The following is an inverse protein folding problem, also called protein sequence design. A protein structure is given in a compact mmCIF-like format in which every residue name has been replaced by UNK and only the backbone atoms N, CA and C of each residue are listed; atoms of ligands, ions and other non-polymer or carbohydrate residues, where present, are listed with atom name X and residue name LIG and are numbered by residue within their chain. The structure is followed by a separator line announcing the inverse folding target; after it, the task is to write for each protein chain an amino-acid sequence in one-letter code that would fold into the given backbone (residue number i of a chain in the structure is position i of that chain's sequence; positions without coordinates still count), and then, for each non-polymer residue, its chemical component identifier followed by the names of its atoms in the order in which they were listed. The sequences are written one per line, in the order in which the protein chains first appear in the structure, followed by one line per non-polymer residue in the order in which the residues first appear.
data_IF_082414885167
#
_entry.id   IF_082414885167
#
_cell.length_a   1.000
_cell.length_b   1.000
_cell.length_c   1.000
_cell.angle_alpha   90.00
_cell.angle_beta   90.00
_cell.angle_gamma   90.00
#
_symmetry.space_group_name_H-M   'P 1'
#
loop_
_entity.id
_entity.type
_entity.pdbx_description
1 polymer ?
#
# COMPACT_ATOMS: atom_id res chain seq x y z
N UNK A 1 1.99 -3.19 -3.72
CA UNK A 1 0.87 -2.55 -3.73
C UNK A 1 -0.06 -3.66 -5.20
N UNK A 2 -1.09 -4.17 -4.52
CA UNK A 2 -1.93 -5.41 -4.82
C UNK A 2 -2.30 -5.03 -6.21
N UNK A 3 -1.77 -5.81 -7.29
CA UNK A 3 -1.61 -6.14 -8.70
C UNK A 3 -3.48 -6.72 -9.07
N UNK A 4 -3.79 -6.08 -9.98
CA UNK A 4 -5.33 -7.39 -10.50
C UNK A 4 -4.69 -8.37 -11.32
N UNK A 5 -5.42 -9.08 -11.37
CA UNK A 5 -5.08 -10.46 -11.95
C UNK A 5 -5.20 -10.12 -13.50
N UNK A 6 -4.26 -10.60 -14.19
CA UNK A 6 -3.93 -11.31 -15.37
C UNK A 6 -5.34 -11.10 -16.30
N UNK A 7 -5.49 -10.52 -17.46
CA UNK A 7 -6.52 -9.83 -17.77
C UNK A 7 -6.52 -11.54 -19.35
N UNK A 8 -5.33 -12.66 -19.27
CA UNK A 8 -5.49 -13.47 -20.44
C UNK A 8 -6.64 -14.26 -20.46
N UNK A 9 -7.33 -15.13 -21.43
CA UNK A 9 -8.10 -16.40 -21.37
C UNK A 9 -7.74 -17.51 -20.46
N UNK A 10 -8.76 -18.24 -19.37
CA UNK A 10 -8.68 -19.33 -19.17
C UNK A 10 -8.60 -20.41 -19.89
N UNK A 11 -7.79 -21.33 -20.34
CA UNK A 11 -7.67 -22.49 -21.02
C UNK A 11 -8.28 -23.75 -20.31
N UNK A 12 -9.45 -24.29 -20.58
CA UNK A 12 -9.58 -25.81 -19.96
C UNK A 12 -9.29 -26.77 -20.68
N UNK A 13 -9.45 -27.67 -19.68
CA UNK A 13 -9.18 -29.48 -20.91
C UNK A 13 -10.30 -29.52 -21.45
N UNK A 14 -10.78 -29.94 -23.15
CA UNK A 14 -12.04 -30.69 -23.44
C UNK A 14 -11.70 -31.64 -23.58
N UNK A 15 -12.81 -32.33 -22.65
CA UNK A 15 -13.00 -33.93 -22.30
C UNK A 15 -14.28 -33.95 -23.64
N UNK A 16 -14.13 -35.21 -23.92
CA UNK A 16 -14.38 -36.33 -25.11
C UNK A 16 -14.08 -37.54 -25.42
N UNK A 17 -15.68 -38.38 -25.57
CA UNK A 17 -15.44 -39.73 -25.81
C UNK A 17 -13.93 -40.11 -26.15
N UNK A 18 -13.16 -41.24 -25.71
CA UNK A 18 -11.88 -41.51 -26.10
C UNK A 18 -10.62 -40.95 -25.87
N UNK A 19 -10.88 -39.79 -25.15
CA UNK A 19 -9.95 -38.70 -24.74
C UNK A 19 -8.88 -39.81 -23.72
N UNK A 20 -7.67 -39.79 -23.78
CA UNK A 20 -6.45 -40.86 -23.21
C UNK A 20 -6.03 -39.74 -21.88
N UNK A 21 -6.50 -40.36 -20.92
CA UNK A 21 -5.76 -39.49 -19.89
C UNK A 21 -4.22 -39.61 -19.38
N UNK A 22 -3.70 -39.24 -19.19
CA UNK A 22 -2.46 -39.06 -19.31
C UNK A 22 -1.79 -37.48 -17.94
N UNK A 23 -0.61 -37.97 -17.56
CA UNK A 23 -0.64 -37.22 -16.23
C UNK A 23 -0.43 -35.78 -16.71
N UNK A 24 0.10 -35.35 -17.67
CA UNK A 24 0.41 -33.98 -18.38
C UNK A 24 -1.00 -33.55 -18.38
N UNK A 25 -2.28 -33.95 -18.85
CA UNK A 25 -3.42 -33.80 -18.93
C UNK A 25 -4.26 -33.50 -17.79
N UNK A 26 -3.96 -33.95 -16.60
CA UNK A 26 -4.91 -34.64 -15.54
C UNK A 26 -4.09 -33.13 -14.47
N UNK A 27 -2.50 -32.76 -14.92
CA UNK A 27 -2.22 -32.18 -14.08
C UNK A 27 -2.58 -29.98 -15.42
N UNK A 28 -2.95 -30.27 -16.12
CA UNK A 28 -2.83 -28.58 -16.56
C UNK A 28 -5.02 -29.05 -16.18
N UNK A 29 -5.97 -30.03 -15.86
CA UNK A 29 -6.92 -29.42 -15.54
C UNK A 29 -6.98 -29.45 -13.99
N UNK A 30 -5.99 -29.60 -13.65
CA UNK A 30 -5.94 -29.03 -11.83
C UNK A 30 -5.51 -27.73 -11.64
N UNK A 31 -3.87 -27.59 -12.40
CA UNK A 31 -3.60 -26.14 -12.94
C UNK A 31 -4.73 -24.49 -13.27
N UNK A 32 -5.94 -25.29 -14.03
CA UNK A 32 -6.80 -24.68 -14.46
C UNK A 32 -7.84 -23.96 -13.39
N UNK A 33 -8.26 -25.08 -12.19
CA UNK A 33 -8.52 -25.22 -11.17
C UNK A 33 -8.19 -23.96 -9.94
N UNK A 34 -7.04 -24.29 -10.14
CA UNK A 34 -5.92 -23.49 -9.00
C UNK A 34 -6.16 -22.31 -9.53
N UNK A 35 -5.65 -21.94 -11.12
CA UNK A 35 -5.73 -20.67 -11.34
C UNK A 35 -6.78 -19.54 -11.43
N UNK A 36 -8.23 -20.49 -11.25
CA UNK A 36 -9.47 -20.12 -11.53
C UNK A 36 -9.94 -19.63 -9.64
N UNK A 37 -9.31 -19.93 -8.89
CA UNK A 37 -9.30 -19.98 -7.31
C UNK A 37 -8.07 -18.67 -7.13
N UNK A 38 -6.92 -18.70 -7.62
CA UNK A 38 -5.87 -17.78 -7.62
C UNK A 38 -6.56 -16.79 -7.88
N UNK A 39 -7.36 -16.32 -9.08
CA UNK A 39 -7.90 -15.06 -10.08
C UNK A 39 -9.31 -14.85 -8.91
N UNK A 40 -9.65 -15.89 -8.25
CA UNK A 40 -11.17 -15.26 -7.61
C UNK A 40 -10.75 -14.66 -6.35
N UNK A 41 -9.40 -15.30 -5.86
CA UNK A 41 -8.57 -14.27 -4.57
C UNK A 41 -8.08 -13.06 -4.71
N UNK A 42 -7.23 -12.98 -5.79
CA UNK A 42 -6.65 -12.03 -6.23
C UNK A 42 -7.66 -10.89 -6.27
N UNK A 43 -8.55 -11.12 -6.85
CA UNK A 43 -9.93 -9.97 -7.25
C UNK A 43 -10.24 -9.25 -6.26
N UNK A 44 -10.34 -9.97 -4.91
CA UNK A 44 -11.37 -9.99 -3.62
C UNK A 44 -10.57 -9.62 -2.47
N UNK A 45 -9.75 -10.40 -2.20
CA UNK A 45 -8.66 -10.26 -1.14
C UNK A 45 -7.46 -9.84 -1.10
N UNK A 46 -7.03 -9.14 -0.31
CA UNK A 46 -5.57 -8.96 0.31
C UNK A 46 -4.54 -10.51 1.16
N UNK A 47 -3.67 -10.67 1.01
CA UNK A 47 -2.89 -11.57 1.31
C UNK A 47 -2.63 -11.15 2.89
N UNK A 48 -2.14 -12.31 3.90
CA UNK A 48 -1.83 -11.73 5.30
C UNK A 48 -2.07 -13.26 5.68
N UNK A 49 -2.10 -12.90 7.21
CA UNK A 49 -2.94 -13.70 8.04
C UNK A 49 -4.06 -14.36 8.50
N UNK A 50 -4.51 -15.16 8.26
CA UNK A 50 -6.48 -15.56 8.14
C UNK A 50 -6.47 -15.93 9.89
N UNK A 51 -5.51 -16.70 10.57
CA UNK A 51 -5.34 -17.10 12.19
C UNK A 51 -4.24 -17.53 12.44
N UNK A 52 -4.35 -17.59 13.68
CA UNK A 52 -3.02 -18.07 14.50
C UNK A 52 -1.63 -17.86 14.29
N UNK A 53 -0.68 -18.25 13.93
CA UNK A 53 1.05 -17.82 13.15
C UNK A 53 1.47 -16.83 14.17
N UNK A 54 1.29 -16.97 15.54
CA UNK A 54 2.30 -16.23 16.38
C UNK A 54 3.64 -16.56 16.53
N UNK A 55 4.29 -16.02 17.05
CA UNK A 55 5.89 -16.07 17.53
C UNK A 55 6.10 -15.51 18.93
N UNK A 56 6.77 -16.76 19.60
CA UNK A 56 6.90 -16.84 21.10
C UNK A 56 8.26 -17.17 21.44
N UNK A 57 9.09 -16.10 22.25
CA UNK A 57 10.40 -17.02 22.79
C UNK A 57 10.00 -18.68 23.23
N UNK A 58 11.19 -19.08 22.74
CA UNK A 58 11.46 -20.29 23.59
C UNK A 58 13.03 -20.61 23.49
N UNK A 59 13.55 -21.43 25.15
CA UNK A 59 14.82 -21.85 25.35
C UNK A 59 15.27 -22.48 23.67
N UNK A 60 16.68 -22.53 23.98
CA UNK A 60 17.46 -23.34 22.64
C UNK A 60 16.76 -24.74 23.24
N UNK A 61 16.50 -25.57 21.96
CA UNK A 61 16.27 -26.96 21.92
C UNK A 61 17.52 -27.78 22.64
N UNK A 62 17.46 -29.13 23.56
CA UNK A 62 18.67 -29.49 23.94
C UNK A 62 19.06 -30.25 22.93
N UNK A 63 18.80 -30.58 21.83
CA UNK A 63 19.47 -31.13 21.00
C UNK A 63 20.50 -30.58 20.20
N UNK A 64 20.92 -28.89 20.31
CA UNK A 64 21.22 -28.04 20.18
C UNK A 64 22.59 -27.78 19.93
N UNK A 65 23.69 -27.44 19.65
CA UNK A 65 24.89 -27.20 19.75
C UNK A 65 25.00 -26.35 21.00
N UNK A 66 25.83 -26.04 22.12
CA UNK A 66 25.84 -24.90 23.01
C UNK A 66 26.58 -23.59 22.18
N UNK A 67 27.07 -23.48 21.10
CA UNK A 67 26.88 -22.02 19.99
C UNK A 67 26.01 -21.86 19.68
N UNK A 68 24.57 -21.98 19.54
CA UNK A 68 23.51 -22.04 19.52
C UNK A 68 22.14 -21.45 20.56
N UNK A 69 22.87 -21.98 21.48
CA UNK A 69 21.91 -21.91 22.71
C UNK A 69 22.32 -20.28 23.19
N UNK A 70 21.98 -19.45 22.26
CA UNK A 70 22.43 -17.73 22.63
C UNK A 70 20.83 -17.14 23.11
N UNK A 71 19.65 -17.46 23.64
CA UNK A 71 18.27 -16.71 23.72
C UNK A 71 17.67 -16.58 22.11
N UNK A 72 18.33 -16.83 21.05
CA UNK A 72 17.31 -16.46 19.86
C UNK A 72 16.40 -17.16 19.07
N UNK A 73 16.08 -18.08 20.14
CA UNK A 73 15.23 -19.11 19.70
C UNK A 73 13.63 -18.99 20.09
N UNK A 74 12.80 -19.07 18.53
CA UNK A 74 11.82 -18.74 18.79
C UNK A 74 10.54 -19.70 18.52
N UNK A 75 9.71 -19.92 18.20
CA UNK A 75 8.27 -21.18 18.48
C UNK A 75 7.10 -20.07 17.23
N UNK A 76 7.19 -20.53 15.78
CA UNK A 76 6.42 -20.39 15.30
C UNK A 76 4.94 -20.97 15.74
N UNK A 77 3.70 -20.65 15.84
CA UNK A 77 2.72 -21.41 16.12
C UNK A 77 1.78 -21.58 15.01
N UNK A 78 0.83 -23.30 15.24
CA UNK A 78 0.27 -23.28 14.44
C UNK A 78 -0.81 -22.21 14.01
N UNK A 79 -0.91 -22.10 12.42
CA UNK A 79 -1.94 -20.93 11.64
C UNK A 79 -1.84 -21.76 10.16
N UNK A 80 -2.49 -20.09 9.37
CA UNK A 80 -2.96 -20.26 8.19
C UNK A 80 -2.74 -18.98 7.75
N UNK A 81 -1.73 -18.18 6.75
CA UNK A 81 -1.59 -17.28 6.02
C UNK A 81 -2.31 -17.90 4.51
N UNK A 82 -1.91 -16.41 3.74
CA UNK A 82 -2.45 -16.47 2.28
C UNK A 82 -1.63 -15.67 1.55
N UNK A 83 -0.68 -16.06 0.48
CA UNK A 83 0.19 -15.16 -0.26
C UNK A 83 -0.30 -14.29 -0.79
N UNK A 84 0.27 -13.47 -1.69
CA UNK A 84 -0.53 -12.70 -2.98
C UNK A 84 -1.10 -13.29 -4.18
N UNK A 85 -0.62 -14.09 -3.96
CA UNK A 85 -1.12 -15.12 -5.62
C UNK A 85 -2.06 -16.04 -5.32
N UNK A 86 -2.65 -15.86 -3.91
CA UNK A 86 -3.94 -16.77 -3.24
C UNK A 86 -3.21 -18.10 -2.74
N UNK A 87 -2.11 -18.51 -2.78
CA UNK A 87 -1.46 -19.59 -2.21
C UNK A 87 -1.40 -19.67 -1.24
N UNK A 88 -2.74 -20.88 0.06
CA UNK A 88 -2.54 -20.84 1.13
C UNK A 88 -1.26 -21.54 1.87
N UNK A 89 -0.88 -20.93 3.17
CA UNK A 89 0.32 -21.36 3.96
C UNK A 89 0.29 -21.82 5.00
N UNK A 90 0.04 -23.41 5.46
CA UNK A 90 -0.62 -23.90 6.40
C UNK A 90 0.42 -24.58 7.11
N UNK A 91 0.90 -23.91 8.63
CA UNK A 91 1.73 -24.35 9.73
C UNK A 91 0.84 -25.08 10.34
N UNK A 92 1.11 -26.30 10.46
CA UNK A 92 -0.26 -27.56 11.32
C UNK A 92 0.32 -27.78 12.91
N UNK A 93 1.72 -27.14 12.85
CA UNK A 93 2.61 -28.03 13.68
C UNK A 93 3.69 -26.96 14.60
N UNK A 94 3.79 -26.77 15.47
CA UNK A 94 5.11 -25.60 16.26
C UNK A 94 6.05 -25.71 15.37
N UNK A 95 6.65 -24.88 14.90
CA UNK A 95 8.22 -24.99 14.46
C UNK A 95 9.10 -24.11 15.48
N UNK A 96 10.10 -24.86 15.63
CA UNK A 96 11.31 -23.84 16.07
C UNK A 96 11.94 -23.56 15.48
N UNK A 97 12.37 -22.27 14.97
CA UNK A 97 13.59 -20.99 14.69
C UNK A 97 14.35 -20.46 15.42
N UNK A 98 15.87 -20.36 15.23
CA UNK A 98 16.62 -19.78 15.42
C UNK A 98 16.94 -18.47 14.48
N UNK A 99 16.74 -17.41 15.03
CA UNK A 99 17.45 -15.88 14.51
C UNK A 99 19.05 -15.88 14.55
N UNK A 100 19.58 -15.73 13.05
CA UNK A 100 20.66 -16.30 13.32
C UNK A 100 21.56 -14.84 12.95
N UNK A 101 21.08 -13.90 12.80
CA UNK A 101 21.45 -12.39 12.95
C UNK A 101 22.91 -12.75 11.95
N UNK A 102 23.37 -13.77 11.24
CA UNK A 102 25.02 -13.80 10.64
C UNK A 102 25.68 -12.80 10.40
N UNK A 103 24.48 -11.58 9.64
CA UNK A 103 24.59 -10.52 8.53
C UNK A 103 24.59 -9.36 9.06
N UNK A 104 24.61 -9.34 10.70
CA UNK A 104 24.69 -7.95 11.40
C UNK A 104 26.35 -7.55 10.95
N UNK A 105 25.83 -6.31 10.76
CA UNK A 105 26.97 -5.43 10.85
C UNK A 105 26.97 -4.40 11.92
N UNK A 106 28.34 -3.76 12.41
CA UNK A 106 27.91 -2.74 13.79
C UNK A 106 27.24 -2.40 13.89
N UNK A 107 26.28 -2.07 13.75
CA UNK A 107 24.98 -1.04 13.22
C UNK A 107 23.84 -1.97 13.80
N UNK A 108 22.90 -1.43 14.32
CA UNK A 108 21.15 -1.93 14.67
C UNK A 108 20.70 -2.30 13.63
N UNK A 109 20.22 -3.34 12.92
CA UNK A 109 19.24 -3.44 11.86
C UNK A 109 17.99 -4.19 11.96
N UNK A 110 17.17 -3.40 11.54
CA UNK A 110 15.66 -4.53 11.16
C UNK A 110 15.58 -6.00 10.76
N UNK A 111 15.71 -6.83 11.31
CA UNK A 111 15.32 -8.26 10.91
C UNK A 111 13.56 -8.73 10.71
N UNK A 112 13.83 -9.34 9.47
CA UNK A 112 11.92 -9.62 9.68
C UNK A 112 12.18 -11.51 9.49
N UNK A 113 11.16 -12.06 10.16
CA UNK A 113 10.87 -13.55 9.79
C UNK A 113 9.43 -13.85 9.12
N UNK A 114 9.73 -14.34 7.91
CA UNK A 114 8.38 -13.93 7.26
C UNK A 114 7.92 -15.62 6.67
N UNK A 115 7.26 -16.05 6.13
CA UNK A 115 6.82 -17.31 5.73
C UNK A 115 6.16 -17.37 4.20
N UNK A 116 6.68 -18.19 3.33
CA UNK A 116 6.12 -18.02 2.02
C UNK A 116 5.69 -19.54 1.13
N UNK A 117 5.04 -19.47 0.21
CA UNK A 117 4.49 -20.87 -0.16
C UNK A 117 5.36 -21.73 -1.15
N UNK A 118 5.55 -23.07 -0.98
CA UNK A 118 6.65 -23.42 -1.41
C UNK A 118 5.69 -24.52 -2.44
N UNK A 119 5.83 -24.41 -3.67
CA UNK A 119 4.98 -25.89 -4.66
C UNK A 119 6.08 -26.85 -4.79
N UNK A 120 5.76 -28.26 -3.96
CA UNK A 120 6.07 -29.14 -3.51
C UNK A 120 6.93 -29.93 -5.30
N UNK A 121 6.72 -29.60 -6.45
CA UNK A 121 7.02 -29.87 -7.65
C UNK A 121 7.97 -29.33 -7.85
N UNK A 122 8.45 -28.25 -6.89
CA UNK A 122 9.46 -27.64 -7.44
C UNK A 122 11.01 -27.88 -6.40
N UNK A 123 10.53 -28.90 -5.60
CA UNK A 123 11.97 -29.37 -4.97
C UNK A 123 12.35 -30.44 -5.56
N UNK A 124 13.79 -30.27 -5.10
CA UNK A 124 14.99 -31.27 -5.50
C UNK A 124 14.89 -32.61 -5.64
N UNK A 125 14.36 -32.52 -4.41
CA UNK A 125 14.57 -33.86 -3.53
C UNK A 125 12.58 -35.05 -3.77
N UNK A 126 12.62 -35.36 -4.72
CA UNK A 126 10.95 -35.94 -4.79
C UNK A 126 11.17 -37.37 -4.17
N UNK A 127 10.75 -37.27 -2.71
CA UNK A 127 10.20 -38.54 -2.38
C UNK A 127 8.76 -39.27 -3.16
N UNK A 128 9.35 -40.14 -3.16
CA UNK A 128 7.62 -41.28 -4.16
C UNK A 128 7.24 -41.48 -3.08
N UNK A 129 5.81 -40.24 -2.67
CA UNK A 129 4.66 -40.66 -1.88
C UNK A 129 3.88 -40.54 -3.04
N UNK A 130 2.96 -41.07 -2.74
CA UNK A 130 1.56 -41.49 -3.34
C UNK A 130 0.88 -39.87 -3.49
N UNK A 131 0.75 -39.44 -2.32
CA UNK A 131 0.48 -37.93 -1.85
C UNK A 131 1.69 -36.83 -1.45
N UNK A 132 1.56 -35.38 -2.28
CA UNK A 132 2.81 -34.63 -2.01
C UNK A 132 1.80 -33.30 -0.93
N UNK A 133 2.62 -33.54 0.49
CA UNK A 133 1.57 -32.28 1.22
C UNK A 133 2.56 -30.92 0.68
N UNK A 134 1.47 -30.13 0.41
CA UNK A 134 2.01 -28.27 0.61
C UNK A 134 3.14 -28.13 1.47
N UNK A 135 4.06 -27.28 0.88
CA UNK A 135 4.68 -26.99 2.46
C UNK A 135 4.90 -25.31 1.89
N UNK A 136 5.87 -25.09 2.66
CA UNK A 136 6.21 -23.05 2.82
C UNK A 136 7.63 -23.34 3.51
N UNK A 137 8.39 -22.21 3.10
CA UNK A 137 9.99 -21.40 3.82
C UNK A 137 9.62 -20.80 5.16
N UNK A 138 10.24 -20.88 5.93
CA UNK A 138 10.45 -19.54 6.88
C UNK A 138 12.07 -19.02 6.16
N UNK A 139 11.73 -17.61 6.20
CA UNK A 139 13.01 -17.28 5.62
C UNK A 139 13.08 -15.87 7.14
N UNK A 140 14.43 -15.97 7.97
CA UNK A 140 14.84 -14.77 8.26
C UNK A 140 15.44 -13.75 7.10
N UNK A 141 15.22 -12.49 7.50
CA UNK A 141 15.59 -11.24 6.52
C UNK A 141 16.44 -9.85 6.75
N UNK A 142 16.98 -9.32 5.93
CA UNK A 142 17.31 -7.76 6.32
C UNK A 142 16.60 -6.84 5.30
N UNK A 143 15.80 -7.11 4.38
CA UNK A 143 14.85 -6.66 3.79
C UNK A 143 13.34 -6.47 4.06
N UNK A 144 12.82 -5.98 4.05
CA UNK A 144 11.37 -6.38 3.88
C UNK A 144 10.49 -7.44 3.20
N UNK A 145 9.50 -8.13 3.41
CA UNK A 145 8.93 -9.38 2.95
C UNK A 145 8.36 -8.54 1.39
N UNK A 146 8.39 -9.53 0.69
CA UNK A 146 8.34 -9.44 -0.64
C UNK A 146 6.67 -9.96 -1.00
N UNK A 147 6.14 -9.38 -1.94
CA UNK A 147 4.73 -9.78 -1.93
C UNK A 147 4.30 -11.58 -2.07
N UNK A 148 5.21 -12.32 -1.73
CA UNK A 148 4.74 -13.41 -2.16
C UNK A 148 5.12 -13.96 -0.83
N UNK A 149 5.34 -13.32 -0.26
CA UNK A 149 5.62 -13.31 1.61
C UNK A 149 4.74 -12.96 2.60
N UNK A 150 4.63 -13.16 3.58
CA UNK A 150 3.68 -12.82 4.76
C UNK A 150 4.76 -12.60 5.83
N UNK A 151 4.82 -11.29 6.41
CA UNK A 151 5.17 -11.49 7.63
C UNK A 151 4.94 -11.62 9.14
N UNK A 152 5.27 -12.12 9.27
CA UNK A 152 5.40 -13.13 10.71
C UNK A 152 6.00 -12.26 12.53
N UNK A 153 6.48 -11.53 12.15
CA UNK A 153 7.44 -10.74 12.77
C UNK A 153 8.84 -10.07 12.59
N UNK A 154 8.87 -8.36 12.83
CA UNK A 154 10.27 -7.75 12.79
C UNK A 154 10.63 -7.41 14.29
N UNK A 155 12.14 -7.34 14.53
CA UNK A 155 12.71 -7.63 15.43
C UNK A 155 13.97 -6.51 14.87
N UNK A 156 14.37 -5.36 15.65
CA UNK A 156 15.00 -4.48 16.02
C UNK A 156 16.18 -5.07 16.60
N UNK A 157 17.20 -5.89 15.89
CA UNK A 157 18.51 -6.33 16.03
C UNK A 157 19.77 -5.50 16.54
N UNK A 158 20.21 -5.37 17.89
CA UNK A 158 21.60 -4.59 17.87
C UNK A 158 23.23 -5.05 17.70
N UNK A 159 23.39 -6.25 18.20
CA UNK A 159 24.01 -7.31 18.08
C UNK A 159 24.02 -8.74 18.14
N UNK A 160 25.29 -9.28 17.59
CA UNK A 160 25.23 -10.92 17.78
C UNK A 160 24.98 -11.50 18.97
N UNK A 161 25.43 -10.81 19.86
CA UNK A 161 25.45 -11.55 21.53
C UNK A 161 24.33 -11.46 22.23
N UNK A 162 23.27 -10.32 21.69
CA UNK A 162 22.52 -10.09 22.67
C UNK A 162 20.96 -11.36 22.74
N UNK A 163 20.61 -11.65 23.82
CA UNK A 163 19.05 -12.51 23.83
C UNK A 163 17.95 -11.70 23.37
N UNK A 164 17.49 -12.47 22.65
CA UNK A 164 16.14 -12.00 22.31
C UNK A 164 14.90 -11.66 23.55
N UNK A 165 14.57 -10.83 23.77
CA UNK A 165 13.05 -10.28 24.94
C UNK A 165 11.80 -10.27 24.62
N UNK A 166 11.02 -10.82 25.41
CA UNK A 166 9.60 -10.30 25.43
C UNK A 166 9.33 -8.58 25.40
N UNK A 167 8.41 -8.17 24.53
CA UNK A 167 8.11 -6.55 24.83
C UNK A 167 7.47 -6.28 26.30
N UNK A 168 8.12 -5.42 26.65
CA UNK A 168 7.19 -4.81 28.44
C UNK A 168 5.88 -4.55 27.79
N UNK A 169 6.14 -3.94 26.85
CA UNK A 169 4.69 -3.36 25.84
C UNK A 169 4.74 -3.68 24.48
N UNK A 170 3.63 -4.36 24.27
CA UNK A 170 3.19 -4.88 22.93
C UNK A 170 2.75 -3.91 22.03
N UNK A 171 2.71 -2.79 21.78
CA UNK A 171 2.35 -1.22 21.08
C UNK A 171 3.66 -0.50 21.10
N UNK A 172 5.35 -0.75 22.06
CA UNK A 172 6.12 -0.24 21.98
C UNK A 172 7.64 -1.29 22.18
N UNK A 173 7.43 -2.13 21.31
CA UNK A 173 8.47 -3.13 21.65
C UNK A 173 9.81 -2.34 21.24
N UNK A 174 11.02 -3.04 22.27
CA UNK A 174 12.46 -2.42 22.22
C UNK A 174 13.19 -3.10 21.35
N UNK A 175 14.58 -2.83 21.09
CA UNK A 175 15.51 -3.10 20.62
C UNK A 175 15.81 -4.39 21.11
N UNK A 176 16.09 -6.15 20.71
CA UNK A 176 15.90 -7.55 20.75
C UNK A 176 14.75 -7.63 20.96
N UNK A 177 13.57 -7.28 20.83
CA UNK A 177 12.04 -7.54 21.24
C UNK A 177 11.31 -7.85 20.27
N UNK A 178 10.45 -8.75 20.17
CA UNK A 178 9.97 -9.54 19.06
C UNK A 178 8.20 -8.41 19.03
N UNK A 179 8.75 -7.88 17.61
CA UNK A 179 7.66 -7.12 17.20
C UNK A 179 6.63 -7.30 16.46
N UNK A 180 5.36 -7.86 16.66
CA UNK A 180 4.09 -8.53 16.33
C UNK A 180 2.84 -6.89 15.35
N UNK A 181 3.22 -5.88 15.35
CA UNK A 181 2.28 -5.08 14.94
C UNK A 181 2.00 -5.07 13.64
N UNK A 182 2.79 -5.61 12.48
CA UNK A 182 3.25 -5.07 11.40
C UNK A 182 2.29 -6.22 10.29
N UNK A 183 1.85 -7.18 11.44
CA UNK A 183 1.58 -8.56 11.06
C UNK A 183 0.05 -8.24 9.60
N UNK A 184 0.20 -8.39 8.52
CA UNK A 184 -0.80 -8.23 7.82
C UNK A 184 -1.78 -9.37 7.73
N UNK A 185 -3.15 -9.05 8.20
CA UNK A 185 -4.29 -9.70 8.25
C UNK A 185 -4.95 -10.10 7.02
N UNK A 186 -5.15 -11.04 6.87
CA UNK A 186 -5.97 -11.56 5.17
C UNK A 186 -7.62 -10.46 5.39
N UNK A 187 -7.76 -10.05 4.47
CA UNK A 187 -9.18 -9.18 4.43
C UNK A 187 -9.75 -8.59 2.96
N UNK A 188 -10.51 -8.41 2.62
CA UNK A 188 -11.44 -7.55 1.80
C UNK A 188 -10.47 -6.60 0.78
N UNK A 189 -10.26 -6.99 -0.63
CA UNK A 189 -9.26 -5.86 -0.86
C UNK A 189 -9.69 -4.45 -0.88
N UNK A 190 -9.56 -3.51 -1.00
CA UNK A 190 -10.35 -1.87 -1.26
C UNK A 190 -10.53 -2.19 -2.93
N UNK A 191 -11.52 -1.38 -2.97
CA UNK A 191 -11.85 -1.03 -4.90
C UNK A 191 -10.81 -0.13 -5.39
N UNK A 192 -9.64 0.94 -4.25
CA UNK A 192 -9.20 1.65 -4.82
C UNK A 192 -8.01 1.62 -3.92
N UNK A 193 -6.58 2.27 -4.22
CA UNK A 193 -5.27 2.77 -3.54
C UNK A 193 -5.23 4.14 -4.09
N UNK A 194 -4.99 5.42 -3.00
CA UNK A 194 -4.74 6.28 -3.22
C UNK A 194 -3.39 6.51 -2.52
N UNK A 195 -2.82 7.53 -3.64
CA UNK A 195 -1.48 7.48 -3.99
C UNK A 195 -0.97 8.71 -3.72
N UNK A 196 -0.36 9.56 -2.55
CA UNK A 196 -0.76 11.05 -2.03
C UNK A 196 1.14 11.60 -2.03
N UNK A 197 1.08 12.25 -2.53
CA UNK A 197 2.68 12.98 -1.96
C UNK A 197 2.80 14.39 -1.58
N UNK A 198 3.17 14.96 -0.87
CA UNK A 198 3.46 16.10 0.03
C UNK A 198 4.65 16.78 -0.76
N UNK A 199 4.38 17.98 -1.26
CA UNK A 199 4.80 18.75 -2.15
C UNK A 199 6.01 19.92 -1.23
N UNK A 200 6.84 19.36 -1.14
CA UNK A 200 8.14 20.31 -0.38
C UNK A 200 8.60 21.54 -0.82
N UNK A 201 8.52 22.61 0.02
CA UNK A 201 9.39 23.77 -0.83
C UNK A 201 10.70 23.98 0.13
N UNK A 202 11.31 24.88 -0.33
CA UNK A 202 13.10 24.98 0.06
C UNK A 202 12.92 25.35 1.77
N UNK A 203 11.96 25.74 2.45
CA UNK A 203 11.79 25.47 3.83
C UNK A 203 11.13 23.88 4.43
N UNK A 204 12.26 23.85 5.23
CA UNK A 204 11.18 22.31 5.81
C UNK A 204 9.78 22.31 5.95
N UNK A 205 9.22 21.43 5.17
CA UNK A 205 7.52 21.37 5.48
C UNK A 205 7.37 21.25 6.73
N UNK A 206 6.30 21.75 7.66
CA UNK A 206 6.06 21.36 9.17
C UNK A 206 5.96 20.14 9.05
N UNK A 207 6.98 19.21 9.87
CA UNK A 207 6.61 18.08 10.04
C UNK A 207 5.29 17.90 10.88
N UNK A 208 4.67 18.89 11.21
CA UNK A 208 3.36 18.67 11.90
C UNK A 208 2.15 18.23 10.63
N UNK A 209 2.08 18.83 9.55
CA UNK A 209 0.97 18.89 8.28
C UNK A 209 1.49 17.35 7.84
N UNK A 210 2.94 16.91 7.67
CA UNK A 210 3.17 15.38 6.91
C UNK A 210 2.44 14.08 7.90
N UNK A 211 2.58 14.42 8.85
CA UNK A 211 1.93 13.78 10.42
C UNK A 211 0.28 13.48 10.12
N UNK A 212 0.18 14.23 10.33
CA UNK A 212 -1.30 14.59 9.64
C UNK A 212 -1.93 14.21 8.92
N UNK A 213 -1.53 14.28 7.57
CA UNK A 213 -1.75 13.26 6.35
C UNK A 213 -1.30 12.09 6.50
N UNK A 214 -0.45 11.72 7.68
CA UNK A 214 -0.43 10.15 8.05
C UNK A 214 -1.49 9.44 8.76
N UNK A 215 -2.21 10.45 9.38
CA UNK A 215 -2.80 10.37 10.27
C UNK A 215 -4.73 9.69 9.69
N UNK A 216 -4.90 11.02 8.74
CA UNK A 216 -5.67 11.12 7.80
C UNK A 216 -5.98 9.17 6.67
N UNK A 217 -4.72 9.14 6.32
CA UNK A 217 -4.31 8.07 5.43
C UNK A 217 -4.64 6.39 6.59
N UNK A 218 -4.24 6.89 7.76
CA UNK A 218 -4.48 5.43 8.52
C UNK A 218 -5.99 4.84 9.03
N UNK A 219 -6.71 6.03 9.03
CA UNK A 219 -8.01 6.46 9.06
C UNK A 219 -8.77 5.58 8.86
N UNK A 220 -8.61 6.21 6.54
CA UNK A 220 -8.80 5.21 5.54
C UNK A 220 -9.72 4.17 5.80
N UNK A 221 -8.98 3.43 5.88
CA UNK A 221 -9.74 1.44 5.74
C UNK A 221 -10.62 1.06 7.13
N UNK A 222 -10.71 2.21 8.03
CA UNK A 222 -11.66 2.36 9.05
C UNK A 222 -12.53 3.12 8.98
N UNK A 223 -12.80 3.90 8.39
CA UNK A 223 -13.96 5.10 7.82
C UNK A 223 -14.45 4.72 6.59
N UNK A 224 -13.37 4.15 5.89
CA UNK A 224 -14.00 3.65 4.05
C UNK A 224 -13.52 2.43 3.92
N UNK A 225 -13.57 1.39 3.87
CA UNK A 225 -12.64 0.22 3.61
C UNK A 225 -12.98 0.27 2.10
N UNK A 226 -13.56 0.52 1.27
CA UNK A 226 -13.56 0.22 -0.43
C UNK A 226 -12.32 1.14 -0.70
N UNK A 227 -11.96 2.03 0.25
CA UNK A 227 -10.28 3.08 -0.41
C UNK A 227 -9.32 2.91 0.69
N UNK A 228 -8.20 2.74 0.37
CA UNK A 228 -6.80 2.31 0.99
C UNK A 228 -5.80 3.63 0.70
N UNK A 229 -4.95 3.93 1.55
CA UNK A 229 -3.97 4.90 1.46
C UNK A 229 -2.72 4.13 0.89
N UNK A 230 -1.96 4.38 0.22
CA UNK A 230 -0.26 3.85 0.04
C UNK A 230 0.17 3.78 0.71
N UNK A 231 1.23 3.08 1.40
CA UNK A 231 1.68 2.83 2.52
C UNK A 231 2.82 3.82 2.94
N UNK A 232 3.03 4.64 1.57
CA UNK A 232 4.49 5.69 1.57
C UNK A 232 3.97 6.66 1.17
N UNK A 233 3.52 7.64 2.12
CA UNK A 233 3.45 9.31 1.62
C UNK A 233 4.46 9.83 0.65
N UNK A 234 4.62 9.88 -0.75
CA UNK A 234 6.26 10.98 -1.33
C UNK A 234 6.16 12.11 -0.42
N UNK A 235 6.93 12.38 -0.50
CA UNK A 235 7.71 13.83 -0.61
C UNK A 235 8.66 14.45 -1.77
N UNK A 236 7.73 15.17 -2.67
CA UNK A 236 8.25 15.95 -4.11
C UNK A 236 8.40 16.96 -4.22
N UNK A 237 9.91 17.33 -4.39
CA UNK A 237 9.55 18.91 -4.36
C UNK A 237 8.61 19.28 -5.83
N UNK A 238 8.15 20.49 -5.78
CA UNK A 238 7.71 21.46 -7.00
C UNK A 238 8.46 20.91 -8.00
N UNK A 239 8.76 20.19 -9.35
CA UNK A 239 9.76 20.12 -10.20
C UNK A 239 10.81 21.13 -10.27
N UNK A 240 12.04 21.11 -9.90
CA UNK A 240 13.13 21.88 -10.70
C UNK A 240 14.34 21.42 -10.99
N UNK A 241 14.66 20.25 -10.54
CA UNK A 241 15.55 18.90 -10.42
C UNK A 241 16.13 18.47 -12.02
N UNK A 242 17.41 18.89 -12.26
CA UNK A 242 17.78 18.38 -14.19
C UNK A 242 17.43 16.97 -13.95
N UNK A 243 17.24 15.50 -13.33
CA UNK A 243 17.42 14.17 -13.75
C UNK A 243 15.94 13.77 -12.78
N UNK A 244 15.03 14.60 -12.50
CA UNK A 244 13.53 13.75 -12.38
C UNK A 244 12.77 13.30 -12.72
N UNK A 245 11.83 12.41 -12.78
CA UNK A 245 10.66 11.94 -13.51
C UNK A 245 9.64 13.10 -13.79
N UNK A 246 8.91 12.97 -14.95
CA UNK A 246 8.02 14.15 -14.72
C UNK A 246 7.17 14.23 -13.89
N UNK A 247 5.96 14.91 -13.13
CA UNK A 247 5.32 14.85 -11.70
C UNK A 247 3.67 13.78 -12.72
N UNK A 248 3.82 14.03 -13.57
CA UNK A 248 2.65 13.38 -14.12
C UNK A 248 3.30 11.48 -14.02
N UNK A 249 4.44 11.23 -14.00
CA UNK A 249 4.96 9.53 -14.17
C UNK A 249 5.11 9.27 -13.11
N UNK A 250 5.18 10.15 -11.84
CA UNK A 250 5.53 9.89 -10.68
C UNK A 250 3.90 8.77 -9.96
N UNK A 251 3.47 8.81 -10.75
CA UNK A 251 1.64 7.86 -10.15
C UNK A 251 1.00 8.74 -9.31
N UNK A 252 1.37 9.50 -8.36
CA UNK A 252 -0.02 10.20 -7.30
C UNK A 252 -1.11 10.41 -7.84
N UNK A 253 -2.24 9.98 -6.91
CA UNK A 253 -3.12 10.78 -7.54
C UNK A 253 -3.89 11.62 -7.04
N UNK A 254 -3.23 12.34 -5.74
CA UNK A 254 -3.10 13.58 -5.00
C UNK A 254 -1.82 13.86 -4.68
N UNK A 255 -1.59 15.73 -4.83
CA UNK A 255 -0.23 16.16 -4.63
C UNK A 255 -1.06 17.18 -3.48
N UNK A 256 -0.11 17.11 -2.33
CA UNK A 256 -0.57 17.87 -0.86
C UNK A 256 0.11 19.03 -0.48
N UNK A 257 -0.25 20.65 -1.06
CA UNK A 257 0.21 21.38 -0.28
C UNK A 257 0.11 21.98 0.63
N UNK A 258 0.83 22.70 1.52
CA UNK A 258 0.41 23.63 2.54
C UNK A 258 1.30 24.58 2.94
N UNK A 259 1.03 26.04 3.30
CA UNK A 259 1.87 26.77 3.94
C UNK A 259 1.20 28.25 3.92
N UNK A 260 2.05 29.19 4.29
CA UNK A 260 1.48 30.29 4.70
C UNK A 260 2.10 31.39 3.02
N UNK A 261 3.28 31.17 2.67
CA UNK A 261 3.89 32.26 1.38
C UNK A 261 3.07 32.03 0.13
N UNK A 262 3.02 32.62 -0.66
CA UNK A 262 2.78 32.49 -2.36
C UNK A 262 3.71 31.46 -2.65
N UNK A 263 2.87 30.80 -3.67
CA UNK A 263 3.00 29.03 -4.33
C UNK A 263 3.46 30.09 -6.03
N UNK A 264 4.92 30.52 -5.87
CA UNK A 264 5.43 30.92 -7.09
C UNK A 264 5.86 29.89 -8.02
N UNK A 265 5.67 29.84 -9.34
CA UNK A 265 5.81 28.50 -10.38
C UNK A 265 7.12 29.41 -11.41
N UNK A 266 7.98 28.58 -11.50
CA UNK A 266 8.69 29.04 -13.02
C UNK A 266 8.00 28.10 -14.43
N UNK A 267 8.36 28.75 -15.13
CA UNK A 267 7.94 28.30 -16.43
C UNK A 267 7.37 26.52 -16.63
N UNK A 268 8.49 26.26 -16.12
CA UNK A 268 9.10 24.62 -16.04
C UNK A 268 8.03 23.87 -14.93
N UNK A 269 7.83 24.10 -14.21
CA UNK A 269 6.99 23.94 -12.87
C UNK A 269 5.19 24.22 -13.20
N UNK A 270 5.13 25.34 -13.83
CA UNK A 270 3.60 25.76 -14.39
C UNK A 270 3.33 24.51 -15.17
N UNK A 271 3.96 24.58 -16.28
CA UNK A 271 3.91 23.57 -17.48
C UNK A 271 3.81 22.01 -17.05
N UNK A 272 4.75 21.62 -15.77
CA UNK A 272 4.54 20.32 -15.51
C UNK A 272 3.30 20.10 -14.58
N UNK A 273 2.48 21.12 -13.59
CA UNK A 273 1.98 21.40 -13.06
C UNK A 273 0.20 20.83 -13.87
N UNK A 274 0.19 21.53 -14.99
CA UNK A 274 -0.80 21.82 -16.07
C UNK A 274 -0.69 20.44 -16.45
N UNK A 275 0.67 19.72 -17.37
CA UNK A 275 0.34 18.43 -17.61
C UNK A 275 0.10 17.52 -16.41
N UNK A 276 0.02 17.53 -15.52
CA UNK A 276 -0.46 16.56 -13.89
C UNK A 276 -1.71 16.52 -14.04
N UNK A 277 -2.43 17.79 -14.17
CA UNK A 277 -3.76 18.04 -13.81
C UNK A 277 -4.76 17.41 -14.75
N UNK A 278 -3.81 17.57 -16.17
CA UNK A 278 -4.57 17.00 -17.58
C UNK A 278 -4.64 15.51 -17.34
N UNK A 279 -3.98 14.92 -16.79
CA UNK A 279 -4.00 13.29 -16.77
C UNK A 279 -4.64 12.78 -15.72
N UNK A 280 -5.49 14.00 -14.68
CA UNK A 280 -6.26 13.49 -13.95
C UNK A 280 -5.90 13.85 -12.67
N UNK A 281 -4.84 13.76 -12.59
CA UNK A 281 -4.20 14.75 -11.21
C UNK A 281 -4.75 15.66 -10.29
N UNK A 282 -4.59 15.71 -8.92
CA UNK A 282 -5.23 17.12 -8.31
C UNK A 282 -4.15 17.12 -7.58
N UNK A 283 -4.13 18.56 -6.97
CA UNK A 283 -3.37 19.45 -6.29
C UNK A 283 -4.58 19.43 -5.08
N UNK A 284 -4.18 19.29 -3.77
CA UNK A 284 -4.53 19.86 -2.70
C UNK A 284 -3.66 20.99 -2.25
N UNK A 285 -4.37 22.30 -2.26
CA UNK A 285 -4.19 23.34 -1.01
C UNK A 285 -4.67 23.32 -0.18
N UNK A 286 -4.08 23.10 1.35
CA UNK A 286 -4.91 23.34 2.59
C UNK A 286 -4.04 25.11 3.16
N UNK A 287 -4.94 25.67 2.87
CA UNK A 287 -4.56 27.02 3.81
C UNK A 287 -5.28 27.69 4.97
N UNK A 288 -3.92 28.09 6.01
CA UNK A 288 -4.98 28.63 6.88
C UNK A 288 -5.70 30.26 6.18
N UNK A 289 -7.01 30.47 7.08
CA UNK A 289 -7.52 31.74 7.02
C UNK A 289 -6.43 33.04 6.73
N UNK A 290 -5.58 33.17 7.68
CA UNK A 290 -4.95 34.41 7.40
C UNK A 290 -3.54 34.25 6.60
N UNK A 291 -3.16 32.72 5.22
CA UNK A 291 -2.60 32.80 4.67
C UNK A 291 -2.76 33.35 3.33
N UNK A 292 -2.90 34.88 3.43
CA UNK A 292 -3.19 35.68 2.35
C UNK A 292 -2.62 35.72 0.80
N UNK A 293 -1.65 35.69 1.12
CA UNK A 293 -0.80 35.48 -0.26
C UNK A 293 -0.44 34.36 -0.76
N UNK A 294 -0.71 33.00 -0.20
CA UNK A 294 -0.86 31.64 -0.57
C UNK A 294 -2.51 31.63 -1.73
N UNK A 295 -3.47 32.21 -0.68
CA UNK A 295 -4.84 32.22 -1.37
C UNK A 295 -4.82 32.66 -2.44
N UNK A 296 -4.47 33.93 -2.26
CA UNK A 296 -4.25 34.82 -3.69
C UNK A 296 -3.74 34.10 -4.78
N UNK A 297 -2.19 33.65 -4.65
CA UNK A 297 -1.51 32.83 -5.85
C UNK A 297 -2.05 31.94 -6.23
N UNK A 298 -2.64 30.63 -5.55
CA UNK A 298 -3.66 29.60 -5.89
C UNK A 298 -4.46 30.19 -6.72
N UNK A 299 -5.12 31.15 -6.79
CA UNK A 299 -6.56 31.51 -7.48
C UNK A 299 -5.87 31.92 -8.80
N UNK A 300 -4.79 32.80 -8.76
CA UNK A 300 -3.95 33.11 -10.25
C UNK A 300 -3.75 32.51 -10.59
N UNK A 301 -3.04 31.31 -10.16
CA UNK A 301 -2.50 29.89 -10.73
C UNK A 301 -3.45 29.33 -11.82
N UNK A 302 -4.87 29.41 -10.70
CA UNK A 302 -5.84 28.25 -11.22
C UNK A 302 -6.52 29.76 -12.41
N UNK A 303 -6.68 30.87 -12.35
CA UNK A 303 -7.14 31.91 -13.59
C UNK A 303 -6.08 31.64 -14.68
N UNK A 304 -4.98 31.56 -14.65
CA UNK A 304 -3.56 31.54 -15.69
C UNK A 304 -4.33 29.79 -16.67
N UNK A 305 -4.50 29.37 -15.30
CA UNK A 305 -4.54 27.45 -16.82
C UNK A 305 -6.17 27.23 -17.25
N UNK A 306 -6.52 28.80 -17.03
CA UNK A 306 -8.07 28.80 -17.69
C UNK A 306 -9.23 28.11 -17.25
N UNK A 307 -8.79 27.62 -15.89
CA UNK A 307 -10.06 27.12 -14.71
C UNK A 307 -10.40 27.85 -13.22
N UNK A 308 -10.41 28.79 -13.38
CA UNK A 308 -10.77 29.66 -11.84
C UNK A 308 -11.67 28.69 -10.93
N UNK A 309 -10.75 28.90 -9.51
CA UNK A 309 -11.46 28.44 -8.53
C UNK A 309 -13.09 28.48 -8.36
N UNK A 310 -13.89 27.93 -8.83
CA UNK A 310 -15.29 28.16 -7.75
C UNK A 310 -15.30 28.15 -6.49
N UNK A 311 -16.11 28.66 -5.72
CA UNK A 311 -16.62 28.47 -4.35
C UNK A 311 -17.59 26.83 -4.96
N UNK A 312 -17.18 25.83 -3.78
CA UNK A 312 -18.20 24.25 -3.49
C UNK A 312 -20.06 24.68 -3.36
N UNK A 313 -20.13 26.05 -3.28
CA UNK A 313 -21.70 26.24 -3.61
C UNK A 313 -22.69 26.95 -4.75
N UNK A 314 -21.24 26.88 -5.36
CA UNK A 314 -21.97 27.06 -6.96
C UNK A 314 -21.34 25.88 -7.73
N UNK A 315 -20.72 24.97 -7.12
CA UNK A 315 -20.59 24.05 -8.05
C UNK A 315 -22.35 23.11 -8.21
N UNK A 316 -21.93 22.29 -8.80
CA UNK A 316 -23.43 21.26 -9.01
C UNK A 316 -23.70 20.19 -7.37
N UNK A 317 -24.64 20.73 -6.82
CA UNK A 317 -25.42 19.86 -5.57
C UNK A 317 -24.86 18.20 -5.77
N UNK A 318 -24.64 17.69 -6.98
CA UNK A 318 -24.18 16.42 -6.86
C UNK A 318 -22.69 15.64 -6.99
N UNK A 319 -22.34 17.31 -6.93
CA UNK A 319 -20.49 17.10 -7.17
C UNK A 319 -19.45 16.53 -6.07
N UNK A 320 -18.62 15.06 -6.62
CA UNK A 320 -18.30 14.07 -5.30
C UNK A 320 -17.93 14.81 -4.38
N UNK A 321 -17.12 15.73 -4.14
CA UNK A 321 -16.93 16.63 -3.23
C UNK A 321 -17.30 16.92 -2.08
N UNK A 322 -19.00 16.59 -2.28
CA UNK A 322 -19.38 17.07 -1.40
C UNK A 322 -20.31 15.96 -1.41
N UNK A 323 -20.82 14.22 -1.94
CA UNK A 323 -21.73 13.86 -2.06
C UNK A 323 -20.70 12.26 -1.88
N UNK A 324 -19.27 11.80 -2.28
CA UNK A 324 -18.67 10.97 -2.11
C UNK A 324 -16.88 10.84 -1.37
N UNK A 325 -17.08 9.82 -0.89
CA UNK A 325 -17.77 8.67 -0.05
C UNK A 325 -18.87 9.43 1.08
N UNK A 326 -18.33 10.26 1.68
CA UNK A 326 -19.52 10.67 2.52
C UNK A 326 -20.57 12.59 2.18
N UNK A 327 -21.67 12.19 2.63
CA UNK A 327 -22.58 13.00 2.07
C UNK A 327 -22.05 15.01 3.24
N UNK A 328 -22.06 15.90 2.52
CA UNK A 328 -21.77 17.36 3.23
C UNK A 328 -22.89 18.38 2.72
N UNK A 329 -23.91 18.19 3.79
CA UNK A 329 -24.71 19.55 3.87
C UNK A 329 -24.27 20.57 3.86
N UNK A 330 -23.19 20.93 4.80
CA UNK A 330 -22.20 21.83 5.34
C UNK A 330 -21.11 21.26 5.61
N UNK A 331 -20.18 22.30 5.31
CA UNK A 331 -18.70 21.92 5.62
C UNK A 331 -18.56 21.85 6.82
N UNK A 332 -17.09 21.69 7.17
CA UNK A 332 -16.60 21.14 8.52
C UNK A 332 -16.06 22.55 9.04
N UNK A 333 -16.16 22.74 10.34
CA UNK A 333 -16.04 24.44 11.15
C UNK A 333 -14.83 24.03 12.26
N UNK A 334 -13.45 24.51 11.69
CA UNK A 334 -12.36 24.91 12.68
C UNK A 334 -12.24 25.56 13.53
N UNK A 335 -12.37 25.64 14.71
CA UNK A 335 -12.46 26.75 15.70
C UNK A 335 -13.40 27.72 15.73
N UNK A 336 -14.32 27.33 15.23
CA UNK A 336 -16.21 28.08 15.32
C UNK A 336 -15.84 28.71 13.94
N UNK A 337 -15.08 28.50 13.30
CA UNK A 337 -15.23 29.07 11.95
C UNK A 337 -15.32 28.04 10.61
N UNK A 338 -16.44 28.03 9.67
CA UNK A 338 -16.64 27.53 8.43
C UNK A 338 -15.35 27.10 7.87
N UNK A 339 -14.67 25.78 7.43
CA UNK A 339 -13.82 26.46 6.31
C UNK A 339 -15.05 26.55 5.08
N UNK A 340 -13.77 26.76 3.77
CA UNK A 340 -14.28 27.25 2.68
C UNK A 340 -13.51 26.31 1.66
N UNK A 341 -14.54 26.24 0.58
CA UNK A 341 -13.70 24.91 -0.54
C UNK A 341 -13.87 25.94 -1.69
N UNK A 342 -12.45 25.57 -2.79
CA UNK A 342 -12.67 25.96 -4.02
C UNK A 342 -12.53 25.00 -4.66
N UNK A 343 -12.91 24.92 -6.03
CA UNK A 343 -12.10 23.81 -6.77
C UNK A 343 -11.94 23.90 -7.99
N UNK A 344 -11.41 24.25 -9.31
CA UNK A 344 -11.19 24.09 -10.67
C UNK A 344 -9.97 23.73 -11.49
N UNK A 345 -10.30 22.83 -12.33
CA UNK A 345 -9.21 22.36 -13.40
C UNK A 345 -8.55 21.21 -12.32
N UNK A 346 -8.98 20.78 -11.37
CA UNK A 346 -8.31 19.83 -10.67
C UNK A 346 -7.79 20.47 -9.50
N UNK A 347 -7.45 21.71 -9.08
CA UNK A 347 -6.98 22.22 -7.85
C UNK A 347 -8.23 22.13 -7.18
N UNK A 348 -8.24 21.88 -6.04
CA UNK A 348 -8.52 22.38 -4.94
C UNK A 348 -8.14 23.09 -3.74
N UNK A 349 -8.69 24.43 -3.41
CA UNK A 349 -8.06 25.00 -2.48
C UNK A 349 -9.08 24.62 -1.34
N UNK A 350 -8.39 24.51 0.38
CA UNK A 350 -9.00 24.59 1.43
C UNK A 350 -8.65 25.50 2.02
N UNK A 351 -9.70 26.46 2.75
CA UNK A 351 -9.02 27.72 3.43
C UNK A 351 -10.13 27.69 5.17
N UNK A 352 -9.35 27.32 5.70
CA UNK A 352 -9.43 27.03 7.14
C UNK A 352 -8.89 26.34 7.99
N UNK A 353 -7.20 25.69 7.34
CA UNK A 353 -6.17 24.84 8.04
C UNK A 353 -7.07 23.30 8.31
N UNK A 354 -7.68 22.57 7.54
CA UNK A 354 -8.54 21.45 7.46
C UNK A 354 -7.49 20.25 8.58
N UNK A 355 -6.18 20.31 7.60
CA UNK A 355 -5.24 19.30 7.72
C UNK A 355 -4.76 19.25 9.28
N UNK A 356 -5.22 20.44 10.37
CA UNK A 356 -5.10 20.34 11.80
C UNK A 356 -5.89 19.36 12.11
N UNK A 357 -7.09 19.43 11.84
CA UNK A 357 -8.08 18.38 12.30
C UNK A 357 -8.07 16.99 12.05
N UNK A 358 -6.58 16.27 11.31
CA UNK A 358 -6.56 14.90 10.76
C UNK A 358 -5.90 14.08 11.54
N UNK A 359 -4.86 14.79 12.15
CA UNK A 359 -3.78 14.08 13.34
C UNK A 359 -3.93 14.62 14.86
N UNK A 360 -2.84 14.56 15.48
CA UNK A 360 -3.43 14.95 16.96
C UNK A 360 -3.02 16.46 17.55
N UNK A 361 -3.68 16.41 18.31
CA UNK A 361 -3.79 17.64 18.91
C UNK A 361 -2.53 17.29 20.24
N UNK A 362 -1.62 18.25 20.11
CA UNK A 362 -0.95 17.82 21.80
C UNK A 362 -1.35 18.70 22.54
N UNK A 363 -2.46 19.52 22.85
CA UNK A 363 -3.38 20.08 23.79
C UNK A 363 -4.95 19.29 24.09
N UNK A 364 -5.02 18.45 23.27
CA UNK A 364 -5.87 17.46 23.46
C UNK A 364 -7.11 18.15 23.13
N UNK A 365 -7.51 19.61 22.53
CA UNK A 365 -8.82 20.49 23.04
C UNK A 365 -9.70 20.35 21.43
N UNK A 366 -9.30 19.59 20.12
CA UNK A 366 -10.36 19.19 19.33
C UNK A 366 -11.19 18.60 19.50
N UNK A 367 -12.66 18.51 19.57
CA UNK A 367 -13.87 17.79 20.13
C UNK A 367 -13.37 16.62 18.92
N UNK A 368 -13.90 15.78 19.35
CA UNK A 368 -14.12 14.07 18.72
C UNK A 368 -14.84 14.34 17.34
N UNK A 369 -16.05 15.33 17.36
CA UNK A 369 -16.91 15.63 16.31
C UNK A 369 -16.14 16.24 15.18
N UNK A 370 -15.19 17.39 15.34
CA UNK A 370 -14.62 18.09 14.91
C UNK A 370 -13.07 17.12 13.93
N UNK A 371 -13.01 16.38 14.82
CA UNK A 371 -11.44 15.22 14.34
C UNK A 371 -12.50 14.30 13.07
N UNK A 372 -13.90 13.87 13.63
CA UNK A 372 -14.58 13.24 12.74
C UNK A 372 -15.03 13.45 11.00
N UNK A 373 -15.76 14.43 11.49
CA UNK A 373 -16.28 15.28 10.42
C UNK A 373 -14.66 15.96 9.04
N UNK A 374 -13.79 16.18 10.18
CA UNK A 374 -12.42 16.84 9.48
C UNK A 374 -12.14 15.12 8.08
N UNK A 375 -11.70 14.53 9.22
CA UNK A 375 -10.91 13.21 8.52
C UNK A 375 -11.76 12.85 7.37
N UNK A 376 -14.00 12.16 7.85
CA UNK A 376 -14.38 12.35 6.29
C UNK A 376 -14.24 13.65 5.27
N UNK A 377 -14.34 14.05 5.36
CA UNK A 377 -14.65 15.18 4.24
C UNK A 377 -12.86 15.22 3.46
N UNK A 378 -11.48 14.84 4.37
CA UNK A 378 -10.21 14.49 3.81
C UNK A 378 -10.46 13.09 3.00
N UNK A 379 -11.53 12.08 3.04
CA UNK A 379 -11.44 11.27 2.79
C UNK A 379 -12.10 11.47 1.43
N UNK A 380 -13.07 12.33 1.54
CA UNK A 380 -13.99 13.31 -0.20
C UNK A 380 -13.09 13.74 -0.84
N UNK A 381 -11.96 14.46 -0.10
CA UNK A 381 -10.92 14.88 -1.31
C UNK A 381 -10.01 13.52 -1.71
N UNK A 382 -9.45 12.76 -0.98
CA UNK A 382 -8.75 11.69 -1.74
C UNK A 382 -9.41 10.60 -2.23
N UNK A 383 -10.93 10.44 -2.35
CA UNK A 383 -11.67 9.77 -2.94
C UNK A 383 -11.87 10.74 -4.56
N UNK A 384 -12.53 11.32 -4.54
CA UNK A 384 -12.35 12.45 -5.53
C UNK A 384 -10.81 12.59 -6.37
N UNK A 385 -9.73 12.90 -5.58
CA UNK A 385 -8.57 12.78 -7.00
C UNK A 385 -8.58 11.16 -7.25
N UNK A 386 -8.55 10.43 -6.31
CA UNK A 386 -8.22 9.06 -7.19
C UNK A 386 -9.34 8.76 -8.37
N UNK A 387 -10.51 9.22 -7.93
CA UNK A 387 -11.73 9.25 -8.90
C UNK A 387 -11.37 9.82 -10.33
N UNK A 388 -10.73 10.78 -10.35
CA UNK A 388 -10.93 12.05 -11.22
C UNK A 388 -9.64 11.10 -12.03
N UNK A 389 -8.35 10.80 -11.47
CA UNK A 389 -7.52 10.38 -12.11
C UNK A 389 -7.89 8.86 -12.84
N UNK A 390 -8.56 8.12 -12.14
CA UNK A 390 -9.11 6.82 -12.86
C UNK A 390 -10.13 7.22 -14.08
N UNK A 391 -10.60 8.14 -13.71
CA UNK A 391 -11.77 8.19 -15.16
C UNK A 391 -11.25 8.91 -16.25
N UNK A 392 -10.25 10.22 -16.10
CA UNK A 392 -9.50 10.42 -17.22
C UNK A 392 -8.75 10.04 -17.48
N UNK A 393 -7.92 8.37 -16.94
CA UNK A 393 -7.24 7.48 -17.59
C UNK A 393 -8.08 6.51 -18.69
N UNK A 394 -8.67 6.59 -17.75
CA UNK A 394 -10.27 5.51 -18.82
C UNK A 394 -10.49 6.21 -20.08
N UNK A 395 -10.62 7.24 -20.36
CA UNK A 395 -11.03 8.17 -21.76
C UNK A 395 -9.57 8.22 -21.91
N UNK A 396 -8.40 8.35 -21.79
CA UNK A 396 -7.13 8.70 -22.45
C UNK A 396 -6.29 7.38 -22.79
N UNK A 397 -6.92 5.72 -22.40
CA UNK A 397 -6.34 4.86 -22.81
C UNK A 397 -7.00 4.20 -23.89
N UNK A 398 -6.24 4.57 -24.82
CA UNK A 398 -5.51 3.68 -26.30
C UNK A 398 -5.29 2.23 -25.59
N UNK A 399 -6.42 1.00 -25.48
CA UNK A 399 -6.22 -0.13 -24.95
C UNK A 399 -4.63 -0.19 -24.59
N UNK A 400 -4.91 -0.83 -22.84
CA UNK A 400 -3.23 -1.11 -22.55
C UNK A 400 -2.72 -2.68 -23.60
N UNK A 401 -2.11 -2.51 -24.39
CA UNK A 401 -1.65 -3.75 -24.98
C UNK A 401 -1.33 -4.30 -24.30
N UNK A 402 -1.79 -5.80 -24.18
CA UNK A 402 -1.31 -7.24 -23.25
C UNK A 402 0.23 -7.13 -22.83
N UNK A 403 0.77 -6.76 -22.34
CA UNK A 403 2.45 -7.36 -21.85
C UNK A 403 2.25 -8.48 -22.34
N UNK A 404 2.34 -9.19 -23.88
CA UNK A 404 2.69 -10.68 -24.11
C UNK A 404 4.05 -10.67 -23.30
N UNK A 405 4.03 -11.14 -22.03
CA UNK A 405 5.18 -12.03 -21.94
C UNK A 405 5.57 -12.45 -23.45
N UNK A 406 7.04 -12.12 -23.33
CA UNK A 406 7.81 -12.85 -24.49
C UNK A 406 7.93 -14.63 -24.15
N UNK A 407 7.19 -15.54 -24.62
CA UNK A 407 7.50 -16.77 -24.75
C UNK A 407 8.93 -17.06 -23.83
N UNK A 408 8.82 -18.10 -23.18
CA UNK A 408 9.77 -18.41 -22.71
C UNK A 408 10.80 -18.99 -23.63
N UNK A 409 12.08 -18.89 -23.48
CA UNK A 409 13.03 -19.87 -24.50
C UNK A 409 12.67 -21.02 -24.78
N UNK A 410 11.95 -21.90 -23.75
CA UNK A 410 11.95 -23.24 -23.27
C UNK A 410 10.85 -23.30 -24.25
N UNK A 411 9.28 -22.25 -24.99
CA UNK A 411 8.60 -22.83 -25.72
C UNK A 411 8.64 -22.73 -27.18
N UNK A 412 10.04 -21.91 -27.43
CA UNK A 412 10.40 -21.98 -28.98
C UNK A 412 11.31 -23.04 -29.64
N UNK A 413 11.59 -23.97 -28.24
CA UNK A 413 12.53 -25.18 -28.48
C UNK A 413 11.29 -25.81 -28.95
N UNK A 414 10.50 -26.00 -27.97
CA UNK A 414 9.36 -27.15 -28.11
C UNK A 414 8.73 -27.18 -29.81
N UNK A 415 8.01 -25.69 -30.27
CA UNK A 415 7.80 -25.49 -31.64
C UNK A 415 8.70 -25.73 -32.76
N UNK A 416 9.70 -25.96 -32.73
CA UNK A 416 10.72 -26.75 -33.36
C UNK A 416 11.05 -27.85 -33.52
N UNK A 417 10.89 -28.95 -32.71
CA UNK A 417 10.73 -29.97 -32.83
C UNK A 417 9.73 -30.71 -33.26
N UNK A 418 8.78 -30.65 -34.07
CA UNK A 418 7.41 -31.20 -34.69
C UNK A 418 8.26 -31.55 -36.06
N UNK A 419 8.73 -32.93 -36.24
CA UNK A 419 8.63 -33.85 -37.36
C UNK A 419 7.83 -35.34 -36.92
#
# INVERSE_FOLDING_TARGET
MFPPPPTNPLERLQVTDGLLMNADRWRRAHEYHRQRQNIHYQSLNQPGIVCGLGVRLIAAPAEVAPQFRDGRWVQIQPGIAIDLAGNPIVVSEPIEFRVSGETLTENPQMVYLAISYVDPEKLRRKESREFEKETFRLDEKTTPPSEMEVELCRIFLQSESEELENPKDVFFPTVNSLDLRYRAIARSRPQAVVRVAQVTQQQPADGRSFSNLSYLLNSVPALYPSLQGADLIGQVPFLGAEKSLPLAALGYDLLYFTGRQALSLNDREFEALKNYLETGGVLLVDAATDAIELIESIMAIAQQLGTPLEDIKRLSRNHPLRTQPFLFAALPSLNQQPIQLGYGGGIILVVGNLSAAWGLDDKLLLPRETIRTAQELGINLLHFAWRKRQLTQLLRADNPVSTVAKPSVKQVIFDKLQF
#
